data_IF_833458568206
#
_entry.id   IF_833458568206
#
_cell.length_a   1.000
_cell.length_b   1.000
_cell.length_c   1.000
_cell.angle_alpha   90.00
_cell.angle_beta   90.00
_cell.angle_gamma   90.00
#
_symmetry.space_group_name_H-M   'P 1'
#
loop_
_entity.id
_entity.type
_entity.pdbx_description
1 polymer ?
#
# COMPACT_ATOMS: atom_id res chain seq x y z
N UNK A 1 1.10 10.30 0.94
CA UNK A 1 -0.20 9.78 0.79
C UNK A 1 -1.58 10.70 0.56
N UNK A 2 -2.22 10.38 -0.46
CA UNK A 2 -3.29 11.22 -1.53
C UNK A 2 -4.80 10.03 -1.66
N UNK A 3 -5.91 11.08 -0.53
CA UNK A 3 -7.14 10.16 -1.15
C UNK A 3 -7.76 11.06 -2.03
N UNK A 4 -7.92 10.52 -3.08
CA UNK A 4 -8.54 11.14 -4.39
C UNK A 4 -9.93 10.45 -4.92
N UNK A 5 -11.22 11.84 -5.00
CA UNK A 5 -12.21 11.02 -5.95
C UNK A 5 -12.13 11.14 -7.21
N UNK A 6 -12.79 10.01 -8.44
CA UNK A 6 -13.00 9.85 -9.04
C UNK A 6 -13.83 10.97 -10.14
N UNK A 7 -14.78 11.16 -9.21
CA UNK A 7 -15.75 12.46 -9.62
C UNK A 7 -15.31 13.07 -8.74
N UNK A 8 -14.82 14.29 -9.49
CA UNK A 8 -14.91 15.61 -8.53
C UNK A 8 -15.51 16.77 -9.98
N UNK A 9 -16.03 17.81 -9.59
CA UNK A 9 -16.37 18.75 -10.76
C UNK A 9 -15.60 19.75 -10.97
N UNK A 10 -15.11 19.59 -12.21
CA UNK A 10 -14.38 20.81 -13.29
C UNK A 10 -12.90 19.44 -13.55
N UNK A 11 -12.03 18.84 -12.52
CA UNK A 11 -11.05 18.15 -13.23
C UNK A 11 -11.22 16.99 -12.33
N UNK A 12 -11.33 15.80 -13.09
CA UNK A 12 -11.21 14.49 -13.02
C UNK A 12 -10.42 13.80 -11.75
N UNK A 13 -10.83 12.38 -10.99
CA UNK A 13 -10.23 12.30 -10.44
C UNK A 13 -8.51 11.66 -11.00
N UNK A 14 -9.10 11.29 -12.10
CA UNK A 14 -8.15 10.43 -13.27
C UNK A 14 -7.03 10.94 -13.58
N UNK A 15 -7.24 12.55 -13.82
CA UNK A 15 -6.58 13.28 -14.62
C UNK A 15 -5.31 14.32 -13.44
N UNK A 16 -6.23 14.12 -11.90
CA UNK A 16 -5.12 14.53 -10.98
C UNK A 16 -4.04 13.17 -10.73
N UNK A 17 -4.62 12.32 -10.64
CA UNK A 17 -3.47 10.92 -10.75
C UNK A 17 -2.70 11.00 -11.70
N UNK A 18 -2.91 11.15 -13.01
CA UNK A 18 -1.96 11.08 -13.86
C UNK A 18 -0.86 12.67 -13.60
N UNK A 19 -1.39 13.77 -13.29
CA UNK A 19 -0.94 14.59 -12.98
C UNK A 19 0.63 14.51 -12.02
N UNK A 20 -0.17 13.80 -10.81
CA UNK A 20 1.07 13.38 -9.71
C UNK A 20 1.96 12.42 -10.38
N UNK A 21 1.67 11.84 -11.39
CA UNK A 21 2.83 10.68 -11.76
C UNK A 21 3.50 10.86 -12.51
N UNK A 22 3.06 12.24 -13.96
CA UNK A 22 3.55 12.67 -14.21
C UNK A 22 5.55 13.77 -13.84
N UNK A 23 4.57 14.02 -12.83
CA UNK A 23 5.11 15.22 -11.32
C UNK A 23 6.58 14.34 -11.24
N UNK A 24 6.49 13.15 -10.92
CA UNK A 24 7.49 12.09 -9.93
C UNK A 24 6.82 12.30 -8.53
N UNK A 25 5.44 12.87 -8.80
CA UNK A 25 5.66 13.18 -7.00
C UNK A 25 5.56 10.91 -6.08
N UNK A 26 6.04 10.80 -5.57
CA UNK A 26 5.98 9.44 -4.65
C UNK A 26 4.70 9.65 -4.09
N UNK A 27 3.80 9.73 -3.81
CA UNK A 27 2.83 9.64 -3.10
C UNK A 27 2.32 8.40 -3.42
N UNK A 28 1.66 7.69 -2.31
CA UNK A 28 0.61 6.51 -2.12
C UNK A 28 -0.63 7.03 -2.34
N UNK A 29 -1.75 6.60 -3.37
CA UNK A 29 -2.64 7.46 -3.79
C UNK A 29 -3.93 6.23 -3.47
N UNK A 30 -4.91 6.63 -2.67
CA UNK A 30 -6.10 5.50 -2.53
C UNK A 30 -7.37 6.21 -3.52
N UNK A 31 -7.89 5.53 -4.18
CA UNK A 31 -8.96 6.05 -5.05
C UNK A 31 -10.39 6.25 -3.61
N UNK A 32 -11.25 6.96 -3.90
CA UNK A 32 -12.21 6.98 -2.90
C UNK A 32 -13.81 7.30 -3.32
N UNK A 33 -14.16 6.61 -4.27
CA UNK A 33 -15.27 7.19 -5.31
C UNK A 33 -16.40 6.43 -4.80
N UNK A 34 -17.49 7.21 -5.67
CA UNK A 34 -19.17 6.28 -5.94
C UNK A 34 -19.39 5.30 -7.70
N UNK A 35 -17.81 5.04 -8.37
CA UNK A 35 -17.76 4.83 -9.49
C UNK A 35 -17.15 3.10 -8.99
N UNK A 36 -17.92 2.15 -9.45
CA UNK A 36 -17.49 0.91 -9.62
C UNK A 36 -16.01 0.69 -10.52
N UNK A 37 -15.21 0.26 -10.04
CA UNK A 37 -13.91 -0.06 -10.95
C UNK A 37 -14.71 -0.53 -12.67
N UNK A 38 -14.20 -0.75 -13.00
CA UNK A 38 -14.10 -1.39 -14.58
C UNK A 38 -12.72 -1.53 -15.00
N UNK A 39 -12.35 -2.45 -16.12
CA UNK A 39 -11.15 -3.32 -16.60
C UNK A 39 -10.26 -1.87 -16.81
N UNK A 40 -10.41 -0.38 -16.82
CA UNK A 40 -9.49 0.48 -17.29
C UNK A 40 -8.92 0.75 -16.35
N UNK A 41 -8.94 0.38 -14.76
CA UNK A 41 -7.74 0.47 -13.14
C UNK A 41 -6.19 -0.32 -13.71
N UNK A 42 -6.46 -1.16 -14.52
CA UNK A 42 -5.23 -2.27 -14.54
C UNK A 42 -4.00 -1.22 -15.14
N UNK A 43 -4.12 -0.22 -16.02
CA UNK A 43 -3.70 0.85 -16.13
C UNK A 43 -2.84 2.43 -15.72
N UNK A 44 -4.57 2.18 -14.54
CA UNK A 44 -4.07 3.42 -13.60
C UNK A 44 -2.64 3.37 -12.52
N UNK A 45 -2.11 4.47 -11.59
CA UNK A 45 -1.26 4.12 -11.46
C UNK A 45 -1.52 4.62 -9.84
N UNK A 46 -2.75 3.98 -9.21
CA UNK A 46 -3.25 4.39 -7.47
C UNK A 46 -2.68 2.75 -6.99
N UNK A 47 -2.67 3.08 -5.36
CA UNK A 47 -2.55 2.08 -4.95
C UNK A 47 -3.56 0.92 -3.91
N UNK A 48 -4.52 1.92 -3.78
CA UNK A 48 -6.06 1.25 -3.51
C UNK A 48 -7.28 2.05 -3.78
N UNK A 49 -8.18 1.38 -3.90
CA UNK A 49 -9.15 1.33 -4.15
C UNK A 49 -10.39 1.77 -3.49
N UNK A 50 -11.29 2.37 -2.97
CA UNK A 50 -12.34 2.50 -1.83
C UNK A 50 -13.74 2.94 -2.82
N UNK A 51 -14.79 2.31 -2.89
CA UNK A 51 -16.25 2.70 -2.98
C UNK A 51 -17.20 3.20 -2.16
N UNK A 52 -17.62 3.96 -2.40
CA UNK A 52 -18.66 4.71 -1.69
C UNK A 52 -19.57 3.81 -1.46
N UNK A 53 -20.53 3.82 -0.34
CA UNK A 53 -20.34 4.04 1.24
C UNK A 53 -19.45 3.68 1.64
N UNK A 54 -17.87 4.66 2.12
CA UNK A 54 -16.68 3.92 3.58
C UNK A 54 -17.49 4.33 4.96
N UNK A 55 -17.09 3.06 4.97
CA UNK A 55 -17.08 3.02 6.97
C UNK A 55 -15.86 3.74 7.31
N UNK A 56 -15.97 4.53 8.68
CA UNK A 56 -14.87 4.89 9.31
C UNK A 56 -13.68 3.91 9.18
N UNK A 57 -14.04 2.72 9.51
CA UNK A 57 -12.77 1.53 10.23
C UNK A 57 -12.25 1.06 8.24
N UNK A 58 -12.79 0.85 7.77
CA UNK A 58 -12.53 0.99 6.43
C UNK A 58 -11.63 1.68 5.57
N UNK A 59 -12.17 2.87 5.84
CA UNK A 59 -11.14 4.26 5.97
C UNK A 59 -9.40 4.13 6.41
N UNK A 60 -9.58 3.86 7.77
CA UNK A 60 -8.86 4.08 8.39
C UNK A 60 -7.99 2.85 8.13
N UNK A 61 -8.16 1.61 8.26
CA UNK A 61 -7.78 0.15 7.65
C UNK A 61 -7.27 0.50 6.73
N UNK A 62 -6.98 1.14 5.34
CA UNK A 62 -6.55 1.75 4.09
C UNK A 62 -5.56 2.61 4.38
N UNK A 63 -6.10 3.42 4.85
CA UNK A 63 -4.80 4.47 5.53
C UNK A 63 -3.53 3.89 6.31
N UNK A 64 -3.69 3.03 6.88
CA UNK A 64 -2.92 2.15 8.31
C UNK A 64 -2.34 1.03 7.39
N UNK A 65 -3.06 0.73 6.23
CA UNK A 65 -2.24 0.29 5.31
C UNK A 65 -1.35 0.22 4.18
N UNK A 66 -1.90 1.23 4.03
CA UNK A 66 -0.75 2.58 2.94
C UNK A 66 0.28 3.17 3.30
N UNK A 67 -0.01 3.20 4.79
CA UNK A 67 1.61 3.92 6.10
C UNK A 67 2.38 2.86 5.89
N UNK A 68 1.80 1.71 6.40
CA UNK A 68 2.50 0.37 6.46
C UNK A 68 3.66 0.17 5.30
N UNK A 69 2.89 0.25 4.16
CA UNK A 69 3.28 -0.35 3.07
C UNK A 69 4.64 1.21 2.65
N UNK A 70 4.43 1.90 3.02
CA UNK A 70 5.49 3.36 2.33
C UNK A 70 6.50 3.03 3.41
N UNK A 71 5.89 3.01 4.82
CA UNK A 71 6.95 2.94 5.56
C UNK A 71 8.00 2.14 5.58
N UNK A 72 7.63 0.81 5.10
CA UNK A 72 8.17 -0.84 4.76
C UNK A 72 9.25 -0.34 3.22
N UNK A 73 8.73 0.19 2.68
CA UNK A 73 10.05 -0.02 1.25
C UNK A 73 10.84 1.64 1.78
N UNK A 74 10.50 2.81 3.12
CA UNK A 74 11.34 3.05 3.28
C UNK A 74 12.38 2.43 3.89
N UNK A 75 12.19 1.79 4.73
CA UNK A 75 12.87 0.48 5.41
C UNK A 75 13.67 -0.04 4.92
N UNK A 76 13.18 -0.73 4.24
CA UNK A 76 14.13 -1.02 3.08
C UNK A 76 15.50 -0.71 2.24
N UNK A 77 14.99 0.58 1.71
CA UNK A 77 15.82 1.27 1.04
C UNK A 77 16.75 1.73 2.28
N UNK A 78 16.52 1.72 3.28
CA UNK A 78 17.65 1.86 4.48
C UNK A 78 18.39 0.90 4.55
N UNK A 79 17.48 -0.26 5.01
CA UNK A 79 18.47 -1.10 5.15
C UNK A 79 19.66 -1.72 4.22
N UNK A 80 19.37 -1.83 2.89
CA UNK A 80 20.51 -1.63 1.73
C UNK A 80 21.60 -0.80 2.08
N UNK A 81 21.33 0.48 2.64
CA UNK A 81 21.92 1.56 2.03
C UNK A 81 23.13 0.96 3.84
N UNK A 82 22.74 0.73 5.24
CA UNK A 82 23.11 0.11 5.80
C UNK A 82 23.95 -0.94 5.47
N UNK A 83 23.51 -2.27 5.09
CA UNK A 83 24.23 -3.15 4.64
C UNK A 83 25.42 -2.68 3.48
N UNK A 84 25.19 -2.10 3.13
CA UNK A 84 26.49 -1.83 1.92
C UNK A 84 27.31 -1.01 2.34
N UNK A 85 27.23 0.03 3.73
CA UNK A 85 28.29 0.59 4.83
C UNK A 85 28.96 -0.76 5.46
N UNK A 86 28.57 -1.62 5.81
CA UNK A 86 29.04 -2.08 6.78
C UNK A 86 29.47 -3.35 5.90
N UNK A 87 29.07 -3.76 4.79
CA UNK A 87 30.22 -4.62 3.75
C UNK A 87 31.50 -3.79 3.15
N UNK A 88 31.37 -2.31 3.46
CA UNK A 88 32.95 -1.97 2.85
C UNK A 88 33.60 -1.96 4.15
N UNK A 89 32.86 -1.21 5.29
CA UNK A 89 34.17 -0.92 6.71
C UNK A 89 34.53 -2.51 6.90
N UNK A 90 33.57 -3.96 7.22
CA UNK A 90 34.22 -5.27 6.84
C UNK A 90 35.28 -5.53 6.15
N UNK A 91 35.07 -5.48 4.77
CA UNK A 91 36.45 -5.32 3.72
C UNK A 91 37.73 -4.38 4.24
N UNK A 92 37.60 -3.62 4.30
CA UNK A 92 38.60 -2.02 4.64
C UNK A 92 39.32 -1.89 5.72
N UNK A 93 38.47 -2.65 7.27
CA UNK A 93 38.93 -2.67 8.67
C UNK A 93 39.56 -4.20 9.15
N UNK A 94 40.52 -4.19 9.87
CA UNK A 94 40.72 -5.23 10.58
C UNK A 94 39.38 -5.58 11.71
N UNK A 95 38.87 -6.81 12.01
CA UNK A 95 37.82 -7.30 13.07
C UNK A 95 38.81 -6.20 14.43
N UNK A 96 39.56 -6.15 15.15
CA UNK A 96 40.23 -5.75 16.20
C UNK A 96 39.66 -4.23 16.18
N UNK A 97 39.76 -3.87 14.93
CA UNK A 97 39.22 -1.84 14.55
C UNK A 97 38.18 -1.99 14.68
N UNK A 98 37.22 -2.70 14.04
CA UNK A 98 35.45 -2.28 14.30
C UNK A 98 35.10 -3.24 15.41
N UNK A 99 35.73 -4.16 16.67
CA UNK A 99 35.49 -4.49 17.81
C UNK A 99 35.18 -3.06 18.68
N UNK A 100 36.66 -2.21 18.53
CA UNK A 100 36.86 -0.81 18.94
C UNK A 100 36.04 0.30 18.56
N UNK A 101 34.82 -0.16 17.57
CA UNK A 101 34.57 1.23 17.05
C UNK A 101 33.24 1.75 17.34
N UNK A 102 33.16 2.35 17.80
CA UNK A 102 31.12 3.13 18.72
C UNK A 102 30.54 3.05 17.52
N UNK A 103 30.85 3.59 16.12
CA UNK A 103 30.26 3.93 14.99
C UNK A 103 30.12 2.84 14.42
N UNK A 104 30.79 1.50 14.57
CA UNK A 104 30.21 0.58 13.52
C UNK A 104 29.32 -0.52 14.49
N UNK A 105 29.37 -0.64 15.90
CA UNK A 105 28.37 -0.41 16.54
C UNK A 105 27.15 -0.41 16.30
N UNK A 106 27.20 1.24 16.40
CA UNK A 106 25.95 2.00 16.38
C UNK A 106 25.45 1.30 14.70
N UNK A 107 26.32 1.10 13.49
CA UNK A 107 25.85 1.45 12.69
C UNK A 107 24.57 -0.70 12.20
N UNK A 108 25.63 -1.29 13.35
CA UNK A 108 25.42 -3.06 13.31
C UNK A 108 23.66 -2.89 14.11
N UNK A 109 23.66 -2.10 15.06
CA UNK A 109 22.17 -1.68 15.80
C UNK A 109 21.15 -1.22 15.13
N UNK A 110 21.80 -0.32 14.25
CA UNK A 110 20.83 0.42 13.06
C UNK A 110 20.03 -1.12 12.58
N UNK A 111 21.41 -1.72 11.78
CA UNK A 111 20.52 -2.64 10.47
C UNK A 111 19.99 -3.73 11.22
N UNK A 112 20.32 -4.47 12.54
CA UNK A 112 19.25 -5.08 13.00
C UNK A 112 17.90 -4.85 13.69
N UNK A 113 18.01 -3.59 14.28
CA UNK A 113 16.41 -3.13 14.55
C UNK A 113 15.81 -2.71 13.13
N UNK A 114 16.41 -2.36 11.74
CA UNK A 114 15.66 -2.57 10.46
C UNK A 114 15.20 -4.14 10.51
N UNK A 115 16.28 -4.75 10.01
CA UNK A 115 15.95 -5.89 9.69
C UNK A 115 14.12 -6.76 10.35
N UNK A 116 14.72 -6.34 11.84
CA UNK A 116 13.27 -6.91 13.09
C UNK A 116 12.38 -5.87 12.56
N UNK A 117 11.97 -4.73 12.34
CA UNK A 117 10.87 -3.76 12.11
C UNK A 117 10.36 -4.44 10.82
N UNK A 118 11.36 -4.58 9.50
CA UNK A 118 10.90 -4.99 8.27
C UNK A 118 10.17 -6.82 8.52
N UNK A 119 10.87 -7.30 9.57
CA UNK A 119 10.30 -8.70 9.36
C UNK A 119 8.89 -8.77 10.07
N UNK A 120 8.58 -8.01 10.89
CA UNK A 120 7.75 -7.78 11.53
C UNK A 120 6.51 -6.84 10.71
N UNK A 121 6.78 -6.24 10.17
CA UNK A 121 5.87 -5.24 9.27
C UNK A 121 5.29 -6.35 8.03
N UNK A 122 6.14 -7.29 7.37
CA UNK A 122 5.71 -8.74 6.51
C UNK A 122 4.88 -9.30 6.86
N UNK A 123 5.26 -9.60 8.34
CA UNK A 123 3.46 -10.19 8.84
C UNK A 123 2.74 -9.98 9.07
N UNK A 124 2.46 -8.57 9.40
CA UNK A 124 1.22 -7.71 9.30
C UNK A 124 0.60 -7.81 8.13
N UNK A 125 1.94 -7.31 7.13
CA UNK A 125 0.34 -7.41 5.58
C UNK A 125 -0.15 -8.57 5.08
N UNK A 126 0.78 -9.77 5.71
CA UNK A 126 -0.01 -11.07 4.97
C UNK A 126 -1.43 -11.56 6.46
N UNK A 127 -1.20 -10.93 7.43
CA UNK A 127 -2.74 -10.55 7.47
C UNK A 127 -3.62 -9.76 6.89
N UNK A 128 -3.33 -8.71 6.71
CA UNK A 128 -4.11 -7.81 6.29
C UNK A 128 -4.22 -7.87 4.37
N UNK A 129 -4.05 -8.97 3.99
CA UNK A 129 -4.66 -9.26 2.41
C UNK A 129 -6.45 -9.47 2.42
N UNK A 130 -7.09 -8.71 3.19
CA UNK A 130 -8.16 -8.19 3.17
C UNK A 130 -8.87 -7.65 1.98
N UNK A 131 -8.53 -7.07 0.95
CA UNK A 131 -8.35 -7.16 -1.09
C UNK A 131 -9.93 -8.18 -0.72
N UNK A 132 -9.97 -9.40 0.03
CA UNK A 132 -11.16 -10.27 0.01
C UNK A 132 -12.68 -9.81 0.42
N UNK A 133 -11.99 -8.96 1.97
CA UNK A 133 -13.11 -8.01 2.94
C UNK A 133 -14.35 -7.26 2.37
N UNK A 134 -13.44 -6.16 1.55
CA UNK A 134 -13.70 -5.46 0.76
C UNK A 134 -15.01 -5.50 -0.20
N UNK A 135 -14.67 -6.88 -0.72
CA UNK A 135 -15.76 -7.35 -1.78
C UNK A 135 -16.63 -8.18 -1.17
N UNK A 136 -16.49 -8.93 0.00
CA UNK A 136 -17.29 -9.54 0.48
C UNK A 136 -18.45 -8.91 1.33
N UNK A 137 -18.21 -7.92 1.40
CA UNK A 137 -19.67 -6.92 2.10
C UNK A 137 -20.77 -6.54 0.65
N UNK A 138 -19.97 -6.48 -0.57
CA UNK A 138 -21.06 -6.02 -1.65
C UNK A 138 -22.29 -7.55 -2.06
N UNK A 139 -21.59 -8.72 -1.74
CA UNK A 139 -22.31 -9.86 -2.44
C UNK A 139 -23.70 -10.00 -1.40
N UNK A 140 -23.63 -9.69 -0.60
CA UNK A 140 -24.79 -10.22 0.66
C UNK A 140 -26.17 -8.82 0.45
N UNK A 141 -25.90 -8.33 -0.48
CA UNK A 141 -27.06 -6.85 -0.84
C UNK A 141 -28.07 -6.76 -1.53
N UNK A 142 -28.34 -8.17 -2.30
CA UNK A 142 -29.82 -8.19 -3.14
C UNK A 142 -30.26 -9.19 -3.38
N UNK A 143 -31.29 -9.85 -2.67
CA UNK A 143 -32.26 -10.65 -3.17
C UNK A 143 -33.35 -10.00 -3.51
N UNK A 144 -33.81 -9.66 -5.22
CA UNK A 144 -35.38 -9.10 -5.70
C UNK A 144 -34.70 -9.30 -6.94
N UNK A 145 -35.17 -10.00 -8.18
CA UNK A 145 -36.35 -10.70 -8.30
C UNK A 145 -36.37 -9.85 -10.19
N UNK A 146 -36.01 -11.42 -10.46
CA UNK A 146 -36.54 -11.46 -11.83
C UNK A 146 -37.15 -12.60 -12.06
N UNK A 147 -38.11 -13.22 -11.25
CA UNK A 147 -39.16 -14.04 -11.85
C UNK A 147 -40.09 -13.54 -13.14
N UNK A 148 -39.65 -13.44 -14.44
CA UNK A 148 -40.58 -13.38 -15.53
C UNK A 148 -41.12 -14.39 -16.13
N UNK A 149 -42.53 -15.05 -15.31
CA UNK A 149 -42.73 -15.86 -15.67
C UNK A 149 -42.96 -15.85 -16.95
N UNK A 150 -42.41 -15.94 -17.93
CA UNK A 150 -42.98 -16.21 -19.66
C UNK A 150 -43.43 -17.69 -19.68
N UNK A 151 -44.97 -17.91 -19.70
CA UNK A 151 -45.36 -18.39 -19.77
C UNK A 151 -46.12 -19.13 -21.54
N UNK A 152 -44.87 -19.88 -21.91
CA UNK A 152 -45.32 -20.31 -23.35
C UNK A 152 -45.32 -21.98 -23.54
N UNK A 153 -46.40 -21.90 -23.55
CA UNK A 153 -47.46 -23.29 -23.40
C UNK A 153 -48.71 -23.39 -23.73
N UNK A 154 -49.44 -23.40 -25.11
CA UNK A 154 -50.41 -23.86 -25.59
C UNK A 154 -51.59 -23.58 -25.75
#
# INVERSE_FOLDING_TARGET
MILLDRRMPGLSGDEVLVAVRDRGIDARVAMVTAVEPDFDIVEMGFDDYLVKPVTREGLVDTVESLLGRAEYDEGVQELYAVASKKAVLESEKGQAALEESDEYAELQERHDELQAKLDTQLEGFSDHDDFEQAFREFDKGDPSDDDEDLDFGL
#
